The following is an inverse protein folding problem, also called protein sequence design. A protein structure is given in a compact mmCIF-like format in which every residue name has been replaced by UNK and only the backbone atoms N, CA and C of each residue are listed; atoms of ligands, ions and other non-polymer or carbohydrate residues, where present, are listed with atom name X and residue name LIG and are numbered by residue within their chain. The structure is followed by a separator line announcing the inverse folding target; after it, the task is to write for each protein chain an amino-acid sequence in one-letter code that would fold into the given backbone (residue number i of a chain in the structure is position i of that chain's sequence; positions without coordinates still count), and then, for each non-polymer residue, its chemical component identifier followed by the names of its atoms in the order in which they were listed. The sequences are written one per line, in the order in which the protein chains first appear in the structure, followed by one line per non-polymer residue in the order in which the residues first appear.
data_IF_831055076627
#
_entry.id   IF_831055076627
#
_cell.length_a   1.000
_cell.length_b   1.000
_cell.length_c   1.000
_cell.angle_alpha   90.00
_cell.angle_beta   90.00
_cell.angle_gamma   90.00
#
_symmetry.space_group_name_H-M   'P 1'
#
loop_
_entity.id
_entity.type
_entity.pdbx_description
1 polymer ?
#
# COMPACT_ATOMS: atom_id res chain seq x y z
N UNK A 1 13.99 -13.61 12.12
CA UNK A 1 14.90 -12.87 10.75
C UNK A 1 14.41 -11.77 10.93
N UNK A 2 13.29 -11.03 10.17
CA UNK A 2 12.54 -9.77 10.06
C UNK A 2 12.81 -8.83 11.32
N UNK A 3 12.11 -9.19 12.51
CA UNK A 3 12.24 -8.91 14.19
C UNK A 3 14.06 -8.39 14.62
N UNK A 4 14.90 -8.98 13.73
CA UNK A 4 16.37 -8.47 13.96
C UNK A 4 16.40 -7.65 12.93
N UNK A 5 16.06 -7.59 12.17
CA UNK A 5 16.51 -6.42 10.77
C UNK A 5 15.79 -5.43 11.27
N UNK A 6 14.07 -5.76 11.81
CA UNK A 6 13.55 -3.83 12.25
C UNK A 6 14.17 -3.16 13.55
N UNK A 7 14.42 -4.26 14.74
CA UNK A 7 15.28 -3.74 15.54
C UNK A 7 17.05 -3.39 15.50
N UNK A 8 17.23 -3.74 14.47
CA UNK A 8 18.67 -3.08 14.44
C UNK A 8 18.78 -1.75 13.21
N UNK A 9 17.46 -1.61 12.39
CA UNK A 9 17.47 -0.63 11.38
C UNK A 9 16.16 -0.58 10.94
N UNK A 10 15.33 0.08 11.55
CA UNK A 10 13.92 0.95 10.92
C UNK A 10 13.97 1.22 9.42
N UNK A 11 15.34 1.72 8.77
CA UNK A 11 15.18 2.31 7.69
C UNK A 11 15.42 1.42 7.15
N UNK A 12 16.30 0.36 6.91
CA UNK A 12 16.98 -0.93 6.16
C UNK A 12 15.89 -1.76 6.23
N UNK A 13 15.12 -1.94 7.16
CA UNK A 13 13.41 -2.87 6.78
C UNK A 13 12.54 -2.28 6.13
N UNK A 14 11.96 -0.82 6.60
CA UNK A 14 11.27 -0.22 5.36
C UNK A 14 12.59 -0.29 3.86
N UNK A 15 13.26 -0.37 3.03
CA UNK A 15 14.07 0.10 2.02
C UNK A 15 13.78 -1.77 1.77
N UNK A 16 14.16 -2.32 2.57
CA UNK A 16 14.19 -3.95 2.03
C UNK A 16 12.82 -4.25 1.52
N UNK A 17 12.00 -4.14 2.34
CA UNK A 17 10.40 -4.25 1.85
C UNK A 17 9.70 -3.52 0.98
N UNK A 18 10.22 -2.27 0.74
CA UNK A 18 10.12 -1.85 -0.93
C UNK A 18 10.63 -2.29 -2.01
N UNK A 19 11.99 -2.94 -1.85
CA UNK A 19 12.60 -3.53 -2.62
C UNK A 19 11.91 -4.66 -3.57
N UNK A 20 11.30 -5.51 -2.23
CA UNK A 20 10.57 -6.72 -2.38
C UNK A 20 9.33 -6.50 -3.10
N UNK A 21 8.79 -5.42 -2.50
CA UNK A 21 7.70 -4.82 -3.19
C UNK A 21 7.52 -4.63 -4.62
N UNK A 22 8.67 -4.04 -5.01
CA UNK A 22 9.00 -3.50 -6.89
C UNK A 22 9.50 -4.71 -7.61
N UNK A 23 10.48 -5.80 -6.78
CA UNK A 23 10.63 -7.11 -7.74
C UNK A 23 9.32 -8.08 -8.02
N UNK A 24 8.39 -7.47 -6.86
CA UNK A 24 7.13 -8.42 -6.80
C UNK A 24 6.46 -8.22 -8.15
N UNK A 25 5.67 -7.11 -8.17
CA UNK A 25 4.88 -6.12 -9.01
C UNK A 25 5.79 -5.82 -10.25
N UNK A 26 7.09 -5.87 -10.73
CA UNK A 26 7.88 -6.27 -11.51
C UNK A 26 7.92 -7.47 -12.45
N UNK A 27 8.01 -8.30 -11.53
CA UNK A 27 8.15 -9.99 -11.96
C UNK A 27 6.89 -10.31 -12.47
N UNK A 28 5.61 -9.92 -11.35
CA UNK A 28 4.38 -10.45 -11.89
C UNK A 28 3.10 -9.78 -13.03
N UNK A 29 3.70 -8.60 -13.83
CA UNK A 29 3.46 -8.21 -14.90
C UNK A 29 3.59 -9.16 -16.10
N UNK A 30 4.69 -9.69 -16.21
CA UNK A 30 4.67 -10.63 -17.38
C UNK A 30 4.27 -12.45 -17.36
N UNK A 31 4.22 -12.43 -16.41
CA UNK A 31 3.58 -13.83 -15.48
C UNK A 31 2.29 -13.43 -15.83
N UNK A 32 1.26 -12.56 -15.54
CA UNK A 32 -0.27 -12.48 -15.54
C UNK A 32 0.03 -12.45 -17.09
N UNK A 33 0.60 -12.18 -17.94
CA UNK A 33 0.07 -12.10 -19.42
C UNK A 33 -0.01 -13.62 -19.77
N UNK A 34 1.51 -14.29 -19.27
CA UNK A 34 1.35 -15.99 -19.53
C UNK A 34 0.01 -16.80 -19.05
N UNK A 35 -0.34 -16.43 -17.89
CA UNK A 35 -1.99 -16.55 -17.52
C UNK A 35 -3.31 -16.33 -18.35
N UNK A 36 -2.64 -15.55 -19.20
CA UNK A 36 -4.46 -14.90 -19.89
C UNK A 36 -5.33 -13.97 -19.24
N UNK A 37 -5.14 -13.95 -17.68
CA UNK A 37 -5.34 -12.93 -16.74
C UNK A 37 -5.46 -12.18 -16.50
N UNK A 38 -5.45 -11.02 -16.62
CA UNK A 38 -5.34 -9.34 -16.88
C UNK A 38 -4.89 -9.49 -15.26
N UNK A 39 -3.71 -8.96 -14.71
CA UNK A 39 -3.59 -8.78 -12.78
C UNK A 39 -3.75 -9.91 -12.32
N UNK A 40 -3.79 -10.76 -12.39
CA UNK A 40 -3.63 -12.16 -11.97
C UNK A 40 -2.83 -12.56 -11.08
N UNK A 41 -1.51 -12.67 -11.57
CA UNK A 41 -0.01 -12.89 -10.94
C UNK A 41 0.01 -11.50 -10.04
N UNK A 42 -0.01 -10.06 -10.29
CA UNK A 42 -0.16 -9.59 -9.70
C UNK A 42 -1.20 -8.79 -8.17
N UNK A 43 -2.34 -9.45 -8.31
CA UNK A 43 -3.33 -9.57 -6.87
C UNK A 43 -2.77 -10.50 -6.53
N UNK A 44 -2.23 -11.68 -6.82
CA UNK A 44 -1.83 -12.81 -5.96
C UNK A 44 -1.02 -12.43 -5.00
N UNK A 45 0.37 -11.59 -5.75
CA UNK A 45 1.46 -11.26 -4.66
C UNK A 45 1.40 -10.00 -3.83
N UNK A 46 -0.09 -9.39 -4.28
CA UNK A 46 0.21 -7.90 -3.51
C UNK A 46 -0.95 -8.88 -2.21
N UNK A 47 -1.87 -9.74 -2.79
CA UNK A 47 -2.22 -9.99 -1.37
C UNK A 47 -1.74 -10.75 -0.52
N UNK A 48 -0.45 -11.68 -0.93
CA UNK A 48 0.75 -12.26 0.30
C UNK A 48 1.41 -11.48 0.59
N UNK A 49 1.93 -10.15 -0.13
CA UNK A 49 2.48 -9.47 0.57
C UNK A 49 1.78 -8.48 1.57
N UNK A 50 0.60 -7.81 1.68
CA UNK A 50 -0.21 -7.56 2.52
C UNK A 50 -0.45 -8.49 3.70
N UNK A 51 -1.00 -9.74 3.33
CA UNK A 51 -1.02 -10.72 4.49
C UNK A 51 0.26 -11.11 5.42
N UNK A 52 1.35 -10.78 4.59
CA UNK A 52 2.50 -11.43 5.53
C UNK A 52 2.78 -9.92 6.03
N UNK A 53 3.10 -9.12 5.93
CA UNK A 53 2.79 -7.63 6.22
C UNK A 53 2.35 -7.21 7.66
N UNK A 54 0.76 -7.51 7.49
CA UNK A 54 -0.32 -7.52 8.02
C UNK A 54 -0.03 -8.32 9.18
N UNK A 55 0.15 -9.57 9.30
CA UNK A 55 0.22 -10.57 10.38
C UNK A 55 1.38 -9.96 10.94
N UNK A 56 2.15 -9.61 10.22
CA UNK A 56 3.79 -9.17 10.64
C UNK A 56 3.38 -8.03 12.06
N UNK A 57 2.86 -7.17 11.49
CA UNK A 57 2.40 -5.45 12.02
C UNK A 57 1.83 -6.27 13.12
N UNK A 58 1.19 -7.12 13.42
CA UNK A 58 -0.08 -7.72 14.32
C UNK A 58 0.51 -7.92 15.24
N UNK A 59 1.44 -9.10 14.97
CA UNK A 59 2.29 -10.32 15.83
C UNK A 59 3.31 -9.38 16.75
N UNK A 60 3.72 -8.15 16.35
CA UNK A 60 4.73 -7.65 16.73
C UNK A 60 3.96 -6.43 17.83
N UNK A 61 2.96 -6.22 18.14
CA UNK A 61 1.91 -5.67 18.84
C UNK A 61 2.66 -3.51 17.69
N UNK A 62 2.42 -3.60 16.51
CA UNK A 62 2.66 -2.49 15.93
C UNK A 62 1.78 -2.01 15.20
N UNK A 63 0.52 -2.42 15.68
CA UNK A 63 -0.78 -2.06 14.86
C UNK A 63 -1.20 -0.15 15.42
N UNK A 64 -0.81 0.26 16.45
CA UNK A 64 -0.91 1.61 16.82
C UNK A 64 -0.19 2.21 16.11
N UNK A 65 1.56 1.62 15.88
CA UNK A 65 2.25 2.44 15.39
C UNK A 65 2.22 2.95 13.86
N UNK A 66 1.49 2.34 12.95
CA UNK A 66 1.26 2.16 12.12
C UNK A 66 -0.07 2.80 11.52
N UNK A 67 -1.08 3.21 12.41
CA UNK A 67 -2.52 3.67 12.16
C UNK A 67 -3.41 2.65 11.97
N UNK A 68 -3.41 1.54 12.21
CA UNK A 68 -3.65 0.07 11.74
C UNK A 68 -4.90 0.08 13.29
N UNK A 69 -5.32 1.19 13.80
CA UNK A 69 -6.08 1.09 14.41
C UNK A 69 -7.68 1.75 14.14
N UNK A 70 -8.51 1.37 15.57
CA UNK A 70 -9.50 2.13 15.69
C UNK A 70 -9.59 3.44 15.50
N UNK A 71 -10.03 4.44 14.87
CA UNK A 71 -10.30 5.33 14.98
C UNK A 71 -11.25 6.05 16.20
N UNK A 72 -10.80 7.05 17.20
CA UNK A 72 -11.83 7.61 18.08
C UNK A 72 -12.30 8.94 17.80
N UNK A 73 -12.10 9.39 16.34
CA UNK A 73 -12.50 10.56 15.92
C UNK A 73 -13.97 10.04 15.36
N UNK A 74 -15.11 11.12 15.48
CA UNK A 74 -16.67 11.09 15.40
C UNK A 74 -16.52 11.01 13.54
N UNK A 75 -17.05 10.24 12.87
CA UNK A 75 -17.46 9.85 11.34
C UNK A 75 -17.52 11.46 11.13
N UNK A 76 -18.04 12.37 11.29
CA UNK A 76 -18.60 13.72 10.78
C UNK A 76 -17.08 14.31 10.41
N UNK A 77 -16.19 14.10 11.44
CA UNK A 77 -14.71 14.63 10.89
C UNK A 77 -14.14 14.30 9.75
N UNK A 78 -14.67 13.35 9.09
CA UNK A 78 -14.14 12.94 7.62
C UNK A 78 -14.95 13.53 6.47
N UNK A 79 -16.14 14.38 6.89
CA UNK A 79 -17.03 15.18 6.04
C UNK A 79 -15.68 15.50 4.81
N UNK A 80 -14.85 16.54 5.32
CA UNK A 80 -13.81 17.40 4.31
C UNK A 80 -13.01 16.09 3.37
N UNK A 81 -13.32 15.19 3.68
CA UNK A 81 -12.93 13.83 2.20
C UNK A 81 -14.62 13.82 1.19
N UNK A 82 -15.51 14.44 1.38
CA UNK A 82 -16.22 13.90 0.53
C UNK A 82 -15.82 15.24 -0.80
N UNK A 83 -15.69 16.19 -0.69
CA UNK A 83 -14.78 16.57 -2.39
C UNK A 83 -13.85 15.94 -2.63
N UNK A 84 -12.89 14.86 -2.58
CA UNK A 84 -12.28 14.30 -2.96
C UNK A 84 -12.77 13.04 -3.69
N UNK A 85 -14.11 12.31 -2.59
CA UNK A 85 -14.72 11.46 -3.27
C UNK A 85 -15.75 11.63 -4.77
N UNK A 86 -15.85 12.99 -4.64
CA UNK A 86 -16.74 13.35 -5.37
C UNK A 86 -15.56 13.63 -7.05
N UNK A 87 -14.27 14.22 -7.02
CA UNK A 87 -13.44 13.97 -7.61
C UNK A 87 -13.08 12.58 -8.05
N UNK A 88 -12.84 11.36 -7.25
CA UNK A 88 -13.12 10.39 -7.96
C UNK A 88 -13.60 9.83 -8.58
N UNK A 89 -15.06 9.99 -7.81
CA UNK A 89 -16.21 9.62 -8.58
C UNK A 89 -16.75 10.16 -10.19
N UNK A 90 -16.00 11.21 -10.88
CA UNK A 90 -16.23 11.68 -12.16
C UNK A 90 -16.19 10.52 -12.81
N UNK A 91 -15.51 9.85 -12.98
CA UNK A 91 -15.79 8.40 -13.98
C UNK A 91 -17.05 7.82 -13.92
N UNK A 92 -17.60 7.61 -13.00
CA UNK A 92 -18.59 7.15 -12.32
C UNK A 92 -19.82 7.90 -13.76
N UNK A 93 -19.58 9.16 -13.74
CA UNK A 93 -20.94 9.95 -14.70
C UNK A 93 -20.33 10.58 -15.63
N UNK A 94 -19.33 9.85 -16.44
CA UNK A 94 -18.59 10.08 -17.54
C UNK A 94 -19.20 8.30 -18.38
N UNK A 95 -19.92 7.46 -17.94
CA UNK A 95 -20.78 6.19 -18.38
C UNK A 95 -19.45 5.42 -18.17
N UNK A 96 -18.99 5.18 -17.14
CA UNK A 96 -18.06 4.01 -17.36
C UNK A 96 -18.53 2.68 -17.62
N UNK A 97 -18.21 2.10 -19.22
CA UNK A 97 -18.43 0.97 -19.27
C UNK A 97 -17.66 -0.31 -18.91
N UNK A 98 -18.12 -1.28 -18.10
CA UNK A 98 -17.07 -2.47 -17.88
C UNK A 98 -16.74 -3.24 -18.97
N UNK A 99 -15.68 -3.13 -20.20
CA UNK A 99 -15.34 -3.80 -20.95
C UNK A 99 -14.94 -5.41 -20.55
N UNK A 100 -14.36 -5.36 -19.27
CA UNK A 100 -13.41 -6.75 -19.27
C UNK A 100 -13.97 -7.49 -18.90
N UNK A 101 -13.84 -8.42 -19.04
CA UNK A 101 -14.07 -10.14 -18.40
C UNK A 101 -13.91 -9.89 -16.81
N UNK A 102 -15.03 -10.38 -16.11
CA UNK A 102 -15.24 -10.65 -14.55
C UNK A 102 -14.17 -11.15 -14.10
N UNK A 103 -13.44 -11.93 -14.15
CA UNK A 103 -11.80 -12.18 -13.89
C UNK A 103 -10.80 -11.53 -13.74
N UNK A 104 -10.88 -10.59 -14.96
CA UNK A 104 -9.82 -9.62 -14.82
C UNK A 104 -10.18 -8.70 -14.20
N UNK A 105 -11.39 -8.18 -13.75
CA UNK A 105 -12.10 -6.79 -12.77
C UNK A 105 -12.07 -7.42 -11.42
N UNK A 106 -11.95 -8.53 -11.39
CA UNK A 106 -11.82 -8.87 -9.86
C UNK A 106 -10.54 -9.18 -9.10
N UNK A 107 -9.34 -9.56 -10.46
CA UNK A 107 -8.34 -9.24 -10.02
C UNK A 107 -7.46 -7.77 -9.91
N UNK A 108 -8.02 -7.17 -10.82
CA UNK A 108 -7.62 -5.31 -10.86
C UNK A 108 -8.04 -5.06 -9.67
N UNK A 109 -8.91 -5.32 -9.11
CA UNK A 109 -9.58 -4.53 -7.55
C UNK A 109 -9.08 -4.69 -6.70
N UNK A 110 -8.77 -6.60 -6.52
CA UNK A 110 -8.04 -6.67 -5.26
C UNK A 110 -6.74 -6.28 -5.40
N UNK A 111 -5.80 -6.58 -6.63
CA UNK A 111 -5.06 -5.40 -6.81
C UNK A 111 -4.59 -4.24 -6.46
N UNK A 112 -5.48 -3.30 -7.02
CA UNK A 112 -5.88 -2.00 -6.48
C UNK A 112 -5.66 -1.80 -5.18
N UNK A 113 -6.59 -2.58 -4.41
CA UNK A 113 -7.13 -2.59 -2.73
C UNK A 113 -5.59 -2.61 -2.10
N UNK A 114 -4.87 -4.19 -2.71
CA UNK A 114 -3.53 -4.53 -2.09
C UNK A 114 -2.64 -3.27 -2.38
N UNK A 115 -2.24 -2.73 -3.59
CA UNK A 115 -1.36 -1.99 -3.69
C UNK A 115 -1.34 -0.34 -2.88
N UNK A 116 -2.47 -0.17 -2.84
CA UNK A 116 -3.00 0.98 -1.70
C UNK A 116 -2.93 0.68 -0.55
N UNK A 117 -3.10 -0.70 -0.03
CA UNK A 117 -2.29 -0.94 1.26
C UNK A 117 -1.15 -1.43 1.65
N UNK A 118 -0.31 -1.80 0.61
CA UNK A 118 0.87 -1.71 0.99
C UNK A 118 1.72 -0.93 0.65
N UNK A 119 1.68 0.17 -0.22
CA UNK A 119 2.03 1.56 -0.59
C UNK A 119 1.78 2.30 0.78
N UNK A 120 1.25 2.68 1.41
CA UNK A 120 0.72 3.58 2.57
C UNK A 120 1.19 2.74 4.01
N UNK A 121 1.66 0.84 4.17
CA UNK A 121 2.24 0.99 5.12
C UNK A 121 3.69 1.14 4.59
N UNK A 122 4.31 0.94 3.71
CA UNK A 122 5.57 1.01 2.84
C UNK A 122 5.77 2.20 3.33
N UNK A 123 5.65 3.17 2.34
CA UNK A 123 5.58 4.54 2.42
C UNK A 123 5.33 5.59 3.10
N UNK A 124 4.19 5.53 3.64
CA UNK A 124 4.07 6.19 4.72
C UNK A 124 3.83 5.39 6.01
N UNK A 125 3.68 4.22 6.10
CA UNK A 125 4.05 3.42 7.83
C UNK A 125 5.53 3.43 8.19
N UNK A 126 6.40 2.85 7.65
CA UNK A 126 7.78 1.82 7.86
C UNK A 126 8.54 3.36 7.41
N UNK A 127 8.92 3.70 6.24
CA UNK A 127 9.64 4.78 5.53
C UNK A 127 9.51 5.89 6.42
N UNK A 128 8.35 6.54 6.41
CA UNK A 128 7.99 7.80 6.57
C UNK A 128 8.68 7.78 8.32
N UNK A 129 8.06 6.88 9.23
CA UNK A 129 8.76 7.03 10.38
C UNK A 129 9.78 6.41 11.18
N UNK A 130 10.64 5.66 9.87
CA UNK A 130 12.17 5.49 10.54
C UNK A 130 12.78 7.03 9.86
N UNK A 131 12.55 7.24 8.83
CA UNK A 131 12.99 9.20 8.51
C UNK A 131 12.68 9.71 9.83
N UNK A 132 11.22 10.10 10.09
CA UNK A 132 11.07 11.16 11.03
C UNK A 132 12.19 10.67 12.40
N UNK A 133 12.47 9.45 12.97
CA UNK A 133 13.27 8.91 13.64
C UNK A 133 14.54 9.36 13.96
N UNK A 134 15.30 9.63 12.63
CA UNK A 134 16.71 9.48 12.34
C UNK A 134 16.78 11.01 12.00
N UNK A 135 15.89 11.56 11.03
CA UNK A 135 16.44 12.94 10.74
C UNK A 135 15.93 14.01 10.54
N UNK A 136 14.09 13.33 11.72
CA UNK A 136 13.26 14.61 11.51
C UNK A 136 12.07 14.96 10.67
N UNK A 137 10.63 15.37 11.08
CA UNK A 137 9.90 15.31 10.16
C UNK A 137 10.36 16.57 8.94
N UNK A 138 10.73 17.55 8.91
CA UNK A 138 10.86 17.92 7.52
C UNK A 138 11.60 17.25 6.67
N UNK A 139 12.97 16.30 6.77
CA UNK A 139 13.25 15.49 5.84
C UNK A 139 12.31 14.31 5.70
N UNK A 140 11.36 13.91 6.65
CA UNK A 140 10.85 12.65 6.16
C UNK A 140 9.39 13.22 5.14
N UNK A 141 8.65 14.36 5.36
CA UNK A 141 7.74 15.04 4.47
C UNK A 141 8.83 15.11 2.85
N UNK A 142 9.84 15.86 2.97
CA UNK A 142 10.70 16.08 1.63
C UNK A 142 10.56 14.21 1.16
N UNK A 143 10.77 13.86 1.61
CA UNK A 143 11.66 12.25 0.87
C UNK A 143 9.91 11.69 1.05
N UNK A 144 9.33 11.65 1.80
CA UNK A 144 8.20 10.51 1.73
C UNK A 144 7.18 11.49 0.12
N UNK A 145 7.17 12.59 0.04
CA UNK A 145 6.82 13.45 -0.94
C UNK A 145 7.00 12.98 -2.39
N UNK A 146 8.59 13.18 -2.17
CA UNK A 146 9.05 12.77 -3.41
C UNK A 146 8.96 10.98 -3.64
N UNK A 147 9.13 10.25 -3.13
CA UNK A 147 9.43 8.74 -2.97
C UNK A 147 7.68 8.06 -3.03
N UNK A 148 7.12 9.23 -3.47
CA UNK A 148 5.10 8.49 -3.32
C UNK A 148 4.89 9.28 -4.88
N UNK A 149 5.28 10.62 -5.00
CA UNK A 149 4.85 11.09 -6.44
C UNK A 149 5.78 10.96 -7.71
N UNK A 150 6.52 9.75 -7.76
CA UNK A 150 7.39 9.14 -8.93
C UNK A 150 7.09 7.83 -9.02
#
# INVERSE_FOLDING_TARGET
MMKKLYEKSELSFALFWIVVYCIAQSTAFPLSQMIGIESAANAAFSVILTVILFCWVKKNGLMERYGLCRTSLPAARFLWYLPLVLLVSENLWNGVAINFPLADTLCYMTNMLCVGFLEEILFRGFLFKAIIAKDGAKKAIIISSVTFGL
#
